data_IF_195610658880
#
_entry.id   IF_195610658880
#
_cell.length_a   1.000
_cell.length_b   1.000
_cell.length_c   1.000
_cell.angle_alpha   90.00
_cell.angle_beta   90.00
_cell.angle_gamma   90.00
#
_symmetry.space_group_name_H-M   'P 1'
#
loop_
_entity.id
_entity.type
_entity.pdbx_description
1 polymer ?
#
# COMPACT_ATOMS: atom_id res chain seq x y z
N UNK A 1 -5.33 -1.78 3.27
CA UNK A 1 -5.69 -3.49 4.10
C UNK A 1 -6.99 -3.75 3.13
N UNK A 2 -7.60 -5.43 3.92
CA UNK A 2 -8.60 -6.03 3.21
C UNK A 2 -10.19 -5.24 3.01
N UNK A 3 -9.61 -4.33 3.86
CA UNK A 3 -11.25 -3.27 3.93
C UNK A 3 -12.33 -4.83 4.32
N UNK A 4 -13.44 -4.86 3.63
CA UNK A 4 -14.30 -6.19 4.04
C UNK A 4 -13.99 -7.29 3.38
N UNK A 5 -13.14 -7.38 2.52
CA UNK A 5 -12.74 -8.51 1.79
C UNK A 5 -12.41 -9.76 3.11
N UNK A 6 -12.80 -10.81 2.84
CA UNK A 6 -12.78 -12.06 3.87
C UNK A 6 -11.79 -12.35 3.39
N UNK A 7 -11.13 -13.19 1.94
CA UNK A 7 -10.51 -14.15 1.83
C UNK A 7 -8.90 -13.36 2.24
N UNK A 8 -7.78 -14.25 2.38
CA UNK A 8 -6.29 -13.78 2.33
C UNK A 8 -5.87 -13.41 0.90
N UNK A 9 -5.68 -12.40 0.24
CA UNK A 9 -4.76 -12.20 -0.92
C UNK A 9 -3.31 -12.92 -1.20
N UNK A 10 -2.95 -13.37 0.34
CA UNK A 10 -1.64 -14.91 0.23
C UNK A 10 -1.91 -15.90 -0.54
N UNK A 11 -3.55 -16.38 -0.41
CA UNK A 11 -3.72 -17.80 -0.92
C UNK A 11 -4.71 -17.63 -2.37
N UNK A 12 -5.62 -16.59 -2.45
CA UNK A 12 -6.74 -16.09 -3.74
C UNK A 12 -6.96 -14.57 -3.64
N UNK A 13 -7.65 -13.92 -4.90
CA UNK A 13 -7.72 -12.99 -4.85
C UNK A 13 -8.90 -12.52 -4.22
N UNK A 14 -8.62 -11.73 -3.10
CA UNK A 14 -9.80 -11.38 -2.23
C UNK A 14 -10.82 -10.56 -3.41
N UNK A 15 -12.52 -10.42 -2.98
CA UNK A 15 -13.42 -9.61 -3.85
C UNK A 15 -14.22 -8.91 -3.29
N UNK A 16 -13.97 -7.57 -3.10
CA UNK A 16 -15.22 -6.53 -2.23
C UNK A 16 -16.25 -6.13 -3.77
N UNK A 17 -17.60 -6.57 -3.88
CA UNK A 17 -18.63 -6.46 -4.26
C UNK A 17 -19.45 -4.75 -3.90
N UNK A 18 -19.03 -4.18 -2.81
CA UNK A 18 -19.75 -3.10 -1.60
C UNK A 18 -20.22 -1.89 -3.32
N UNK A 19 -20.71 -1.48 -2.99
CA UNK A 19 -20.99 -0.07 -3.88
C UNK A 19 -20.02 0.84 -3.24
N UNK A 20 -19.41 2.03 -4.31
CA UNK A 20 -17.85 2.75 -4.10
C UNK A 20 -18.40 3.99 -2.90
N UNK A 21 -19.74 4.35 -3.06
CA UNK A 21 -20.24 5.24 -1.92
C UNK A 21 -19.45 4.75 -0.55
N UNK A 22 -20.12 3.36 0.14
CA UNK A 22 -19.89 2.83 1.31
C UNK A 22 -18.52 2.77 1.06
N UNK A 23 -17.46 2.74 0.30
CA UNK A 23 -16.12 2.34 0.37
C UNK A 23 -15.65 3.33 0.90
N UNK A 24 -16.29 5.25 0.10
CA UNK A 24 -15.85 6.24 0.11
C UNK A 24 -16.08 6.32 1.64
N UNK A 25 -17.37 6.38 2.04
CA UNK A 25 -17.66 6.73 3.52
C UNK A 25 -17.20 6.24 5.22
N UNK A 26 -16.90 4.74 4.40
CA UNK A 26 -16.58 4.31 5.76
C UNK A 26 -14.80 3.83 5.54
N UNK A 27 -14.51 2.94 4.79
CA UNK A 27 -13.01 2.59 4.32
C UNK A 27 -11.82 3.25 3.93
N UNK A 28 -12.31 4.69 3.59
CA UNK A 28 -11.44 5.50 2.59
C UNK A 28 -11.23 6.49 3.64
N UNK A 29 -12.03 7.52 4.75
CA UNK A 29 -12.46 7.69 5.76
C UNK A 29 -11.07 8.00 6.41
N UNK A 30 -10.41 7.12 6.78
CA UNK A 30 -9.05 7.18 7.30
C UNK A 30 -7.82 7.68 6.59
N UNK A 31 -7.88 7.47 5.21
CA UNK A 31 -6.89 7.59 4.39
C UNK A 31 -7.25 9.35 4.05
N UNK A 32 -8.26 9.33 3.78
CA UNK A 32 -8.37 11.14 3.60
C UNK A 32 -7.59 12.34 4.94
N UNK A 33 -8.16 12.07 6.15
CA UNK A 33 -7.99 11.91 7.57
C UNK A 33 -6.29 12.33 7.59
N UNK A 34 -5.56 11.31 6.90
CA UNK A 34 -4.19 10.84 7.30
C UNK A 34 -3.25 11.59 6.14
N UNK A 35 -4.48 12.09 4.64
CA UNK A 35 -3.57 12.58 3.85
C UNK A 35 -3.39 14.43 4.11
N UNK A 36 -4.91 14.81 4.85
CA UNK A 36 -5.10 15.96 5.33
C UNK A 36 -3.67 16.11 6.19
N UNK A 37 -3.09 15.33 7.18
CA UNK A 37 -1.99 14.88 7.98
C UNK A 37 -0.63 14.62 6.94
N UNK A 38 -0.19 15.20 5.63
CA UNK A 38 0.56 14.79 5.15
C UNK A 38 1.40 13.61 5.21
N UNK A 39 0.60 12.69 5.27
CA UNK A 39 1.13 11.35 5.36
C UNK A 39 2.06 10.86 4.24
N UNK A 40 3.63 10.32 4.23
CA UNK A 40 4.61 10.30 3.64
C UNK A 40 4.42 9.52 2.90
N UNK A 41 3.54 8.18 3.04
CA UNK A 41 3.65 6.77 2.13
C UNK A 41 1.77 5.85 2.47
N UNK A 42 1.66 5.72 1.29
CA UNK A 42 0.84 4.70 1.08
C UNK A 42 0.90 3.62 0.64
N UNK A 43 0.26 2.44 0.92
CA UNK A 43 0.29 0.89 0.30
C UNK A 43 -0.78 0.98 -0.37
N UNK A 44 -0.67 0.29 -1.60
CA UNK A 44 -2.18 -0.08 -1.89
C UNK A 44 -2.16 -1.43 -1.80
N UNK A 45 -3.48 -2.22 -2.05
CA UNK A 45 -4.11 -3.54 -1.74
C UNK A 45 -4.07 -4.81 -2.97
N UNK A 46 -4.41 -6.27 -2.93
CA UNK A 46 -4.43 -6.97 -3.78
C UNK A 46 -6.09 -7.21 -3.62
N UNK A 47 -6.68 -6.49 -3.27
CA UNK A 47 -8.01 -6.54 -3.42
C UNK A 47 -8.89 -6.00 -4.53
N UNK A 48 -9.78 -6.81 -5.32
CA UNK A 48 -10.62 -6.66 -6.25
C UNK A 48 -12.17 -6.20 -6.33
N UNK A 49 -11.83 -4.44 -6.05
CA UNK A 49 -13.60 -3.61 -5.72
C UNK A 49 -13.96 -3.83 -6.99
N UNK A 50 -15.12 -5.19 -7.37
CA UNK A 50 -15.21 -5.15 -8.71
C UNK A 50 -16.37 -4.01 -9.37
N UNK A 51 -17.19 -3.74 -8.57
CA UNK A 51 -18.13 -2.33 -8.69
C UNK A 51 -17.44 -1.09 -8.92
N UNK A 52 -15.73 -1.07 -8.90
CA UNK A 52 -15.12 0.25 -8.85
C UNK A 52 -14.03 -0.28 -10.72
N UNK A 53 -13.00 -1.07 -10.45
CA UNK A 53 -12.20 -1.31 -11.76
C UNK A 53 -12.28 -2.99 -11.66
N UNK A 54 -11.54 -3.80 -12.71
CA UNK A 54 -11.37 -4.96 -13.19
C UNK A 54 -9.85 -5.12 -12.67
N UNK A 55 -9.17 -4.41 -12.10
CA UNK A 55 -7.88 -4.46 -11.29
C UNK A 55 -7.74 -4.48 -9.91
N UNK A 56 -7.11 -5.01 -9.07
CA UNK A 56 -6.97 -4.42 -7.84
C UNK A 56 -5.79 -3.19 -7.67
N UNK A 57 -5.75 -2.62 -6.14
CA UNK A 57 -5.74 -0.83 -6.59
C UNK A 57 -4.15 -0.67 -7.24
N UNK A 58 -3.10 -1.99 -6.67
CA UNK A 58 -1.78 -2.11 -7.09
C UNK A 58 -1.92 -2.37 -9.07
N UNK A 59 -3.02 -2.51 -9.24
CA UNK A 59 -2.80 -2.58 -11.01
C UNK A 59 -4.04 -1.69 -11.76
N UNK A 60 -4.47 -0.98 -10.79
CA UNK A 60 -5.29 0.33 -11.22
C UNK A 60 -5.43 1.58 -11.63
N UNK A 61 -5.25 2.03 -12.84
CA UNK A 61 -5.11 3.39 -12.76
C UNK A 61 -5.73 4.41 -12.12
N UNK A 62 -7.14 3.64 -12.56
CA UNK A 62 -8.45 4.23 -11.46
C UNK A 62 -8.22 4.29 -10.22
N UNK A 63 -7.87 3.73 -9.52
CA UNK A 63 -7.34 3.61 -7.92
C UNK A 63 -6.76 4.60 -7.56
N UNK A 64 -5.44 4.70 -9.01
CA UNK A 64 -4.06 6.01 -7.96
C UNK A 64 -4.93 7.24 -8.77
N UNK A 65 -5.84 7.49 -9.81
CA UNK A 65 -6.01 8.27 -10.08
C UNK A 65 -7.24 9.14 -9.50
N UNK A 66 -8.28 8.40 -8.32
CA UNK A 66 -8.65 8.49 -6.84
C UNK A 66 -7.64 9.12 -6.23
N UNK A 67 -6.72 8.44 -5.41
CA UNK A 67 -5.99 8.74 -4.58
C UNK A 67 -5.13 10.56 -5.12
N UNK A 68 -4.81 10.01 -6.41
CA UNK A 68 -3.83 11.22 -7.08
C UNK A 68 -4.74 12.58 -6.85
N UNK A 69 -6.00 12.64 -7.94
CA UNK A 69 -6.66 13.50 -8.23
C UNK A 69 -8.11 13.97 -6.85
N UNK A 70 -8.88 12.82 -6.74
CA UNK A 70 -9.66 13.32 -5.90
C UNK A 70 -9.22 13.46 -4.19
N UNK A 71 -8.65 13.24 -3.95
CA UNK A 71 -7.98 13.02 -2.42
C UNK A 71 -6.40 14.08 -2.27
N UNK A 72 -5.97 14.02 -3.52
CA UNK A 72 -4.73 15.08 -3.93
C UNK A 72 -3.67 14.84 -3.23
N UNK A 73 -3.37 13.14 -3.15
CA UNK A 73 -2.15 12.95 -2.44
C UNK A 73 -0.95 13.06 -3.04
N UNK A 74 0.12 13.16 -2.54
CA UNK A 74 1.38 13.65 -2.96
C UNK A 74 2.73 13.10 -2.75
N UNK A 75 2.41 12.38 -1.42
CA UNK A 75 3.06 10.97 -1.06
C UNK A 75 3.88 9.99 -2.13
N UNK A 76 4.34 9.09 -1.26
CA UNK A 76 4.72 7.90 -1.94
C UNK A 76 3.60 6.79 -1.98
N UNK A 77 3.66 5.99 -3.46
CA UNK A 77 2.72 5.19 -3.67
C UNK A 77 3.69 3.71 -3.34
N UNK A 78 3.67 3.02 -2.53
CA UNK A 78 3.85 1.83 -2.64
C UNK A 78 2.88 0.34 -2.92
N UNK A 79 3.35 -0.35 -4.06
CA UNK A 79 2.73 -1.51 -4.02
C UNK A 79 2.68 -2.63 -2.65
N UNK A 80 1.59 -3.83 -2.63
CA UNK A 80 1.59 -4.48 -1.96
C UNK A 80 2.53 -5.39 -2.40
N UNK A 81 2.80 -6.70 -1.91
CA UNK A 81 3.94 -7.93 -2.20
C UNK A 81 3.72 -8.25 -3.62
N UNK A 82 4.24 -7.71 -4.61
CA UNK A 82 3.91 -8.41 -6.59
C UNK A 82 4.19 -9.99 -6.23
N UNK A 83 4.75 -10.53 -5.48
CA UNK A 83 4.59 -12.22 -5.79
C UNK A 83 3.55 -12.96 -5.12
N UNK A 84 2.66 -12.21 -4.68
CA UNK A 84 1.64 -12.69 -3.67
C UNK A 84 0.53 -13.43 -4.77
N UNK A 85 -0.42 -14.31 -4.38
CA UNK A 85 -0.80 -15.15 -5.25
C UNK A 85 -1.99 -14.45 -5.71
N UNK A 86 -3.01 -13.24 -5.07
CA UNK A 86 -3.88 -12.61 -5.71
C UNK A 86 -3.62 -11.86 -7.15
N UNK A 87 -2.38 -11.76 -7.68
CA UNK A 87 -2.25 -11.02 -9.00
C UNK A 87 -1.66 -12.40 -10.23
N UNK A 88 -1.86 -13.68 -9.54
CA UNK A 88 -1.95 -14.62 -10.39
C UNK A 88 -2.46 -14.02 -12.11
N UNK A 89 -3.42 -14.04 -11.26
CA UNK A 89 -4.76 -13.51 -12.66
C UNK A 89 -4.85 -12.46 -13.43
N UNK A 90 -3.56 -11.93 -13.19
CA UNK A 90 -3.45 -10.86 -13.95
C UNK A 90 -2.07 -10.55 -14.89
N UNK A 91 -1.61 -11.56 -14.88
CA UNK A 91 -0.13 -11.71 -15.37
C UNK A 91 0.98 -12.31 -14.55
N UNK A 92 1.79 -12.92 -14.95
CA UNK A 92 3.00 -12.98 -14.86
C UNK A 92 3.55 -11.54 -13.84
N UNK A 93 5.05 -11.97 -13.03
CA UNK A 93 5.08 -11.19 -11.88
C UNK A 93 5.73 -9.86 -13.39
N UNK A 94 6.63 -9.67 -13.48
CA UNK A 94 6.85 -8.82 -14.84
C UNK A 94 6.02 -8.05 -15.21
N UNK A 95 5.21 -8.77 -16.02
CA UNK A 95 3.87 -7.43 -16.33
C UNK A 95 3.13 -7.10 -15.41
N UNK A 96 3.44 -7.49 -14.50
CA UNK A 96 2.39 -6.69 -12.58
C UNK A 96 3.35 -5.59 -12.44
N UNK A 97 4.96 -5.92 -12.42
CA UNK A 97 5.61 -4.71 -11.82
C UNK A 97 5.52 -3.73 -12.93
N UNK A 98 5.66 -3.86 -14.73
CA UNK A 98 5.40 -2.98 -15.46
C UNK A 98 4.02 -2.28 -15.56
N UNK A 99 3.15 -2.75 -14.74
CA UNK A 99 1.83 -1.90 -15.12
C UNK A 99 1.58 -1.24 -14.18
N UNK A 100 2.59 -1.81 -12.50
CA UNK A 100 1.84 -0.92 -11.58
C UNK A 100 3.25 0.42 -11.68
N UNK A 101 4.06 0.35 -12.16
CA UNK A 101 5.13 1.46 -12.29
C UNK A 101 4.44 2.73 -13.38
N UNK A 102 3.70 1.96 -14.60
CA UNK A 102 2.87 2.61 -15.68
C UNK A 102 1.76 3.19 -15.13
N UNK A 103 0.61 2.51 -14.01
CA UNK A 103 0.07 3.66 -13.41
C UNK A 103 0.39 4.56 -12.28
N UNK A 104 1.54 4.78 -11.52
CA UNK A 104 2.17 5.40 -10.95
C UNK A 104 2.48 4.82 -9.58
N UNK A 105 2.93 3.54 -9.28
CA UNK A 105 3.01 3.16 -8.23
C UNK A 105 4.97 3.87 -7.80
N UNK A 106 5.14 4.77 -6.77
CA UNK A 106 6.62 4.96 -6.68
C UNK A 106 7.40 3.90 -6.00
N UNK A 107 7.26 2.81 -5.59
CA UNK A 107 7.96 1.88 -4.93
C UNK A 107 7.61 0.54 -4.97
N UNK A 108 8.28 -0.46 -5.21
CA UNK A 108 7.66 -1.78 -5.87
C UNK A 108 8.21 -2.95 -4.69
N UNK A 109 7.18 -3.35 -4.08
CA UNK A 109 7.86 -4.76 -3.11
C UNK A 109 8.00 -5.93 -4.00
N UNK A 110 8.74 -7.34 -3.67
CA UNK A 110 8.63 -8.47 -4.33
C UNK A 110 9.62 -8.84 -3.26
N UNK A 111 9.13 -10.13 -1.80
CA UNK A 111 9.12 -10.19 -1.10
C UNK A 111 9.94 -11.62 -1.31
N UNK A 112 10.90 -12.15 -0.51
CA UNK A 112 10.73 -13.73 -0.45
C UNK A 112 11.40 -14.09 -1.86
N UNK A 113 11.69 -13.29 -2.71
CA UNK A 113 12.15 -13.97 -4.00
C UNK A 113 13.02 -13.18 -4.50
N UNK A 114 14.18 -13.27 -3.88
CA UNK A 114 15.50 -12.66 -4.77
C UNK A 114 15.85 -12.99 -6.47
N UNK A 115 16.07 -13.96 -6.30
CA UNK A 115 15.78 -14.58 -7.75
C UNK A 115 15.36 -14.08 -8.71
N UNK A 116 13.74 -13.58 -8.82
CA UNK A 116 13.42 -13.02 -9.05
C UNK A 116 13.28 -11.45 -9.32
N UNK A 117 13.93 -10.69 -8.40
CA UNK A 117 14.11 -9.36 -8.11
C UNK A 117 15.31 -8.95 -9.15
N UNK A 118 16.61 -10.42 -8.87
CA UNK A 118 17.46 -10.21 -9.96
C UNK A 118 17.03 -10.27 -11.49
N UNK A 119 16.18 -11.22 -11.99
CA UNK A 119 15.49 -11.44 -13.20
C UNK A 119 14.89 -10.23 -13.56
N UNK A 120 14.10 -9.44 -13.12
CA UNK A 120 13.34 -8.09 -12.76
C UNK A 120 14.40 -7.11 -13.15
N UNK A 121 15.53 -6.69 -12.34
CA UNK A 121 16.33 -6.03 -12.67
C UNK A 121 17.05 -6.79 -13.95
N UNK A 122 17.58 -7.18 -14.14
CA UNK A 122 18.76 -7.57 -15.68
C UNK A 122 17.66 -6.75 -16.34
N UNK A 123 16.46 -7.58 -16.49
CA UNK A 123 15.18 -7.10 -17.53
C UNK A 123 14.50 -6.25 -17.83
N UNK A 124 14.40 -5.35 -17.07
CA UNK A 124 13.44 -4.24 -16.80
C UNK A 124 14.22 -3.25 -16.84
N UNK A 125 14.16 -2.22 -18.04
CA UNK A 125 14.77 -0.67 -17.40
C UNK A 125 13.67 0.23 -17.16
N UNK A 126 14.06 0.69 -15.72
CA UNK A 126 13.46 1.38 -14.78
C UNK A 126 14.18 2.99 -15.16
N UNK A 127 13.20 3.68 -15.39
CA UNK A 127 14.18 5.31 -15.47
C UNK A 127 13.76 5.60 -14.00
N UNK A 128 15.10 6.45 -13.72
CA UNK A 128 15.12 7.32 -12.64
C UNK A 128 14.12 8.60 -12.30
N UNK A 129 13.57 8.11 -11.56
CA UNK A 129 12.49 9.36 -11.46
C UNK A 129 13.12 10.53 -9.89
N UNK A 130 13.62 11.34 -9.94
CA UNK A 130 13.91 12.34 -9.18
C UNK A 130 13.05 12.93 -7.95
N UNK A 131 12.20 12.55 -8.09
CA UNK A 131 11.33 13.30 -7.64
C UNK A 131 10.81 12.16 -6.38
N UNK A 132 10.75 11.25 -6.96
CA UNK A 132 10.19 10.05 -5.90
C UNK A 132 12.11 9.28 -5.11
N UNK A 133 12.85 9.50 -5.71
CA UNK A 133 14.13 9.21 -5.16
C UNK A 133 14.54 10.83 -3.88
N UNK A 134 13.80 11.72 -4.08
CA UNK A 134 14.42 13.01 -3.31
C UNK A 134 13.28 12.66 -1.92
N UNK A 135 11.77 12.18 -2.14
CA UNK A 135 10.53 11.73 -1.26
C UNK A 135 11.49 10.56 -0.23
N UNK A 136 12.22 9.44 -0.86
CA UNK A 136 12.56 8.43 -0.50
C UNK A 136 13.54 9.12 0.98
N UNK A 137 14.86 9.87 0.46
CA UNK A 137 15.57 10.18 1.10
C UNK A 137 15.53 10.83 2.43
N UNK A 138 13.90 11.80 2.37
CA UNK A 138 12.94 12.48 3.53
C UNK A 138 12.93 11.55 4.11
N UNK A 139 12.29 10.44 3.94
CA UNK A 139 11.88 9.23 4.75
C UNK A 139 13.00 8.51 5.49
N UNK A 140 13.98 8.69 5.13
CA UNK A 140 15.30 8.00 5.82
C UNK A 140 15.97 8.98 6.65
N UNK A 141 15.54 10.20 6.09
CA UNK A 141 16.05 11.46 7.22
C UNK A 141 15.37 12.09 8.75
N UNK A 142 14.45 11.38 8.25
CA UNK A 142 13.42 11.56 9.61
C UNK A 142 14.22 10.80 11.35
N UNK A 143 15.19 11.50 11.80
CA UNK A 143 16.19 11.04 13.27
C UNK A 143 14.60 10.14 14.07
N UNK A 144 14.52 9.32 14.13
CA UNK A 144 14.05 8.81 15.24
C UNK A 144 14.57 9.64 16.55
N UNK A 145 13.53 10.23 17.40
CA UNK A 145 14.12 10.65 18.34
C UNK A 145 14.58 9.86 19.33
N UNK A 146 15.96 10.63 19.92
CA UNK A 146 16.68 10.00 20.56
C UNK A 146 15.49 9.21 22.08
N UNK A 147 14.76 10.25 22.65
CA UNK A 147 14.12 9.95 23.46
C UNK A 147 12.71 8.95 23.12
N UNK A 148 12.48 8.27 21.71
CA UNK A 148 11.56 7.47 21.21
C UNK A 148 10.82 6.52 22.61
N UNK A 149 11.50 6.03 23.19
CA UNK A 149 11.81 4.63 23.82
C UNK A 149 11.00 5.67 25.22
N UNK A 150 11.19 6.52 25.50
CA UNK A 150 10.89 7.51 26.80
C UNK A 150 9.47 8.31 26.79
N UNK A 151 8.98 8.65 25.16
CA UNK A 151 8.25 9.21 24.77
C UNK A 151 6.53 8.62 25.82
N UNK A 152 6.16 9.75 26.65
CA UNK A 152 4.93 9.50 27.10
C UNK A 152 4.32 8.67 27.09
N UNK A 153 3.68 9.65 25.39
CA UNK A 153 2.51 9.24 24.66
C UNK A 153 2.55 7.74 24.48
N UNK A 154 3.76 7.29 23.85
CA UNK A 154 4.31 6.32 23.65
C UNK A 154 3.71 5.05 24.87
N UNK A 155 4.60 5.47 26.00
CA UNK A 155 4.02 4.26 27.29
C UNK A 155 2.77 4.56 27.39
N UNK A 156 1.85 4.84 27.36
CA UNK A 156 0.94 4.99 27.27
C UNK A 156 -0.72 4.49 26.72
N UNK A 157 0.51 4.70 25.24
CA UNK A 157 -0.52 3.60 24.27
C UNK A 157 0.21 2.04 24.81
N UNK A 158 1.29 1.89 24.84
CA UNK A 158 1.59 0.53 25.20
C UNK A 158 0.98 -0.25 26.25
N UNK A 159 0.75 0.41 27.89
CA UNK A 159 0.06 0.61 28.36
C UNK A 159 -1.83 -0.20 28.61
N UNK A 160 -2.07 0.71 27.18
CA UNK A 160 -3.62 0.23 27.17
C UNK A 160 -3.67 -0.51 26.31
N UNK A 161 -2.49 -1.03 25.58
CA UNK A 161 -2.70 -2.25 24.53
C UNK A 161 -2.27 -3.25 25.09
N UNK A 162 -1.48 -3.33 26.17
CA UNK A 162 -1.63 -4.44 27.22
C UNK A 162 -2.87 -5.15 28.27
N UNK A 163 -3.82 -3.59 28.98
CA UNK A 163 -4.77 -3.95 29.23
C UNK A 163 -6.20 -4.85 28.27
N UNK A 164 -6.32 -4.32 26.74
CA UNK A 164 -6.52 -5.10 26.14
C UNK A 164 -6.76 -6.48 25.84
N UNK A 165 -4.84 -6.72 25.64
CA UNK A 165 -4.76 -8.16 25.39
C UNK A 165 -5.12 -9.19 26.91
N UNK A 166 -4.70 -8.39 28.04
CA UNK A 166 -5.28 -9.91 29.64
C UNK A 166 -6.85 -9.68 29.53
N UNK A 167 -7.59 -8.88 28.98
CA UNK A 167 -8.86 -9.02 29.01
C UNK A 167 -9.51 -10.42 28.17
N UNK A 168 -8.62 -10.89 27.46
CA UNK A 168 -8.83 -12.18 26.20
C UNK A 168 -8.21 -13.54 27.13
N UNK A 169 -8.27 -13.29 28.08
CA UNK A 169 -7.88 -14.54 28.84
C UNK A 169 -8.69 -15.51 29.88
#
# INVERSE_FOLDING_TARGET
GHGFARTDSHVELPVDNRDIKKIFQNDLLPYKKLIDLEIEGIMTSHVLYKNIDNFPPTLSNKWIQILRNDFRYKGLVFSDDLSMKALNEFGEIQDNVLKSISIGCDCLFICNNRDEVINILDNIVIENNIEVSSKLIKLSKNNIDDNFEKNKRRLSVIDSLKRITVKKQ
#
